data_IF_082389909934
#
_entry.id   IF_082389909934
#
_cell.length_a   1.000
_cell.length_b   1.000
_cell.length_c   1.000
_cell.angle_alpha   90.00
_cell.angle_beta   90.00
_cell.angle_gamma   90.00
#
_symmetry.space_group_name_H-M   'P 1'
#
loop_
_entity.id
_entity.type
_entity.pdbx_description
1 polymer ?
#
# COMPACT_ATOMS: atom_id res chain seq x y z
N UNK A 1 -21.83 8.57 -4.04
CA UNK A 1 -21.46 7.21 -3.73
C UNK A 1 -21.64 7.08 -2.18
N UNK A 2 -22.45 6.57 -1.24
CA UNK A 2 -22.10 6.01 -0.23
C UNK A 2 -20.32 5.75 0.51
N UNK A 3 -19.78 6.35 1.00
CA UNK A 3 -17.84 5.27 1.32
C UNK A 3 -18.60 4.99 1.97
N UNK A 4 -18.52 3.56 1.87
CA UNK A 4 -18.30 1.91 3.37
C UNK A 4 -17.21 2.20 3.69
N UNK A 5 -17.31 2.44 4.33
CA UNK A 5 -16.05 2.30 6.02
C UNK A 5 -15.53 1.57 5.89
N UNK A 6 -14.73 0.96 6.25
CA UNK A 6 -13.86 -0.40 6.81
C UNK A 6 -13.66 -0.01 8.04
N UNK A 7 -14.23 -1.43 8.56
CA UNK A 7 -14.53 -1.74 9.84
C UNK A 7 -13.22 -3.03 10.12
N UNK A 8 -12.71 -3.55 11.19
CA UNK A 8 -11.69 -4.48 11.94
C UNK A 8 -12.78 -5.79 11.86
N UNK A 9 -12.17 -6.56 11.52
CA UNK A 9 -11.86 -8.02 11.11
C UNK A 9 -13.18 -7.94 10.05
N UNK A 10 -13.41 -7.58 9.02
CA UNK A 10 -14.35 -7.53 7.70
C UNK A 10 -13.19 -7.28 6.78
N UNK A 11 -13.57 -8.32 5.78
CA UNK A 11 -12.55 -8.45 4.71
C UNK A 11 -12.65 -7.02 4.00
N UNK A 12 -11.61 -6.77 3.66
CA UNK A 12 -11.07 -5.44 2.91
C UNK A 12 -11.93 -5.93 1.04
N UNK A 13 -12.53 -4.64 1.05
CA UNK A 13 -12.62 -5.06 -0.66
C UNK A 13 -11.41 -5.02 -1.27
N UNK A 14 -11.62 -5.68 -2.67
CA UNK A 14 -10.60 -6.15 -3.40
C UNK A 14 -10.06 -4.94 -4.19
N UNK A 15 -9.09 -4.18 -4.51
CA UNK A 15 -8.40 -3.44 -5.49
C UNK A 15 -7.03 -4.19 -5.96
N UNK A 16 -7.44 -3.90 -7.59
CA UNK A 16 -6.53 -3.89 -8.19
C UNK A 16 -5.87 -2.67 -9.28
N UNK A 17 -4.73 -2.66 -9.34
CA UNK A 17 -3.86 -1.35 -9.63
C UNK A 17 -2.55 -1.64 -10.42
N UNK A 18 -2.34 -0.94 -11.81
CA UNK A 18 -1.03 -1.27 -11.97
C UNK A 18 0.16 -0.86 -10.93
N UNK A 19 1.03 -0.99 -11.25
CA UNK A 19 2.36 -0.80 -10.66
C UNK A 19 3.15 0.24 -11.34
N UNK A 20 4.54 0.32 -10.63
CA UNK A 20 5.30 1.04 -11.36
C UNK A 20 6.15 0.59 -12.22
N UNK A 21 6.45 -1.42 -11.87
CA UNK A 21 6.67 -1.60 -12.42
C UNK A 21 6.37 -2.14 -14.21
N UNK A 22 4.68 -1.88 -14.06
CA UNK A 22 3.69 -2.08 -15.62
C UNK A 22 3.12 -3.52 -15.51
N UNK A 23 3.42 -4.27 -14.09
CA UNK A 23 2.49 -5.26 -13.82
C UNK A 23 1.47 -5.02 -12.82
N UNK A 24 0.17 -5.65 -13.40
CA UNK A 24 -1.13 -5.34 -12.67
C UNK A 24 -0.27 -6.48 -10.92
N UNK A 25 -1.14 -5.66 -9.96
CA UNK A 25 -1.01 -5.96 -8.28
C UNK A 25 -2.74 -5.83 -8.25
N UNK A 26 -2.92 -7.16 -7.30
CA UNK A 26 -4.28 -7.42 -6.75
C UNK A 26 -4.09 -7.40 -5.04
N UNK A 27 -4.85 -6.63 -4.06
CA UNK A 27 -4.82 -7.13 -2.62
C UNK A 27 -5.20 -8.64 -2.58
N UNK A 28 -6.31 -9.36 -3.60
CA UNK A 28 -6.28 -10.39 -3.50
C UNK A 28 -5.63 -11.71 -4.37
N UNK A 29 -4.47 -11.24 -4.51
CA UNK A 29 -3.50 -11.96 -4.74
C UNK A 29 -2.41 -12.45 -4.11
N UNK A 30 -2.03 -11.31 -2.94
CA UNK A 30 -1.30 -10.87 -1.88
C UNK A 30 -1.42 -12.28 -0.92
N UNK A 31 -0.08 -13.23 -1.15
CA UNK A 31 0.44 -14.07 0.16
C UNK A 31 0.79 -13.70 0.95
N UNK A 32 1.10 -12.17 2.35
CA UNK A 32 1.94 -12.45 3.29
C UNK A 32 1.49 -13.80 4.29
N UNK A 33 2.94 -13.54 4.92
CA UNK A 33 2.86 -14.54 5.70
C UNK A 33 1.77 -13.90 7.65
N UNK A 34 1.72 -12.85 7.28
CA UNK A 34 1.12 -12.00 8.50
C UNK A 34 0.43 -10.97 7.98
N UNK A 35 0.77 -10.01 6.88
CA UNK A 35 -0.20 -8.87 6.81
C UNK A 35 0.07 -8.50 5.87
N UNK A 36 -0.97 -7.80 4.97
CA UNK A 36 -0.56 -6.80 3.87
C UNK A 36 -0.97 -5.03 4.27
N UNK A 37 0.35 -4.63 4.30
CA UNK A 37 0.14 -3.37 4.59
C UNK A 37 0.13 -2.49 3.70
N UNK A 38 -0.99 -1.72 2.99
CA UNK A 38 -1.35 -1.15 2.21
C UNK A 38 -1.82 0.34 2.54
N UNK A 39 -0.66 1.15 2.35
CA UNK A 39 -0.21 2.56 2.64
C UNK A 39 -0.60 3.67 1.59
N UNK A 40 -1.88 4.79 1.82
CA UNK A 40 -2.12 5.44 1.12
C UNK A 40 -1.82 7.22 0.82
N UNK A 41 -0.74 7.51 0.42
CA UNK A 41 -0.22 8.65 0.42
C UNK A 41 -1.26 9.66 -0.89
N UNK A 42 -0.81 10.79 -0.75
CA UNK A 42 -1.56 11.93 -1.22
C UNK A 42 -1.01 12.27 -2.59
N UNK A 43 0.50 12.05 -2.79
CA UNK A 43 0.78 12.33 -3.82
C UNK A 43 2.54 12.66 -3.61
N UNK A 44 3.17 12.65 -4.88
CA UNK A 44 4.85 13.20 -4.94
C UNK A 44 5.38 14.23 -4.65
N UNK A 45 4.87 15.41 -4.55
CA UNK A 45 5.07 16.62 -4.15
C UNK A 45 4.64 17.15 -2.68
N UNK A 46 4.30 15.89 -2.06
CA UNK A 46 3.56 16.08 -0.43
C UNK A 46 5.13 16.00 0.04
N UNK A 47 5.75 17.25 1.05
CA UNK A 47 6.67 17.21 1.59
C UNK A 47 6.68 16.02 3.21
N UNK A 48 5.38 15.90 3.42
CA UNK A 48 5.14 15.11 4.63
C UNK A 48 4.83 13.65 4.41
N UNK A 49 4.65 13.53 3.32
CA UNK A 49 4.38 12.18 2.39
C UNK A 49 5.74 11.54 2.21
N UNK A 50 6.49 12.46 1.81
CA UNK A 50 8.39 11.83 1.18
C UNK A 50 8.66 11.46 2.45
N UNK A 51 8.38 12.05 3.39
CA UNK A 51 9.28 11.75 4.96
C UNK A 51 8.61 10.44 5.25
N UNK A 52 7.59 10.21 5.35
CA UNK A 52 6.59 8.66 5.75
C UNK A 52 7.14 7.70 4.52
N UNK A 53 7.28 8.12 3.59
CA UNK A 53 7.67 6.70 2.60
C UNK A 53 9.37 6.45 3.25
N UNK A 54 9.84 7.65 3.07
CA UNK A 54 11.31 7.50 3.08
C UNK A 54 11.45 6.23 4.78
N UNK A 55 10.56 7.07 5.80
CA UNK A 55 10.88 6.36 7.32
C UNK A 55 10.12 4.45 7.05
N UNK A 56 9.47 4.31 5.76
CA UNK A 56 8.92 2.97 5.70
C UNK A 56 9.92 2.57 4.56
N UNK A 57 10.76 2.74 3.61
CA UNK A 57 11.78 2.32 3.24
C UNK A 57 12.99 2.31 4.11
N UNK A 58 13.16 3.06 4.96
CA UNK A 58 14.31 2.37 6.19
C UNK A 58 14.01 1.57 6.89
N UNK A 59 12.84 1.11 6.81
CA UNK A 59 12.22 0.04 7.72
C UNK A 59 11.84 -1.22 7.00
N UNK A 60 11.91 -1.68 5.35
CA UNK A 60 11.21 -2.31 4.51
C UNK A 60 11.73 -3.78 5.21
N UNK A 61 13.03 -3.75 5.37
CA UNK A 61 13.53 -4.91 6.13
C UNK A 61 12.82 -5.67 7.43
N UNK A 62 12.41 -4.79 8.37
CA UNK A 62 11.72 -4.91 9.24
C UNK A 62 10.80 -5.63 9.13
N UNK A 63 10.10 -5.02 8.32
CA UNK A 63 8.10 -5.41 7.53
C UNK A 63 8.55 -7.18 7.00
N UNK A 64 9.35 -7.01 6.39
CA UNK A 64 9.54 -7.96 5.64
C UNK A 64 9.69 -9.75 6.61
N UNK A 65 10.90 -9.23 7.68
CA UNK A 65 10.98 -9.94 8.67
C UNK A 65 9.71 -10.39 9.41
N UNK A 66 8.95 -9.14 9.69
CA UNK A 66 7.75 -9.41 10.52
C UNK A 66 6.65 -10.40 9.27
N UNK A 67 7.06 -10.63 8.40
CA UNK A 67 6.12 -11.62 7.35
C UNK A 67 4.74 -10.29 6.78
N UNK A 68 5.65 -9.71 6.37
CA UNK A 68 4.52 -8.40 5.92
C UNK A 68 4.74 -7.86 4.85
N UNK A 69 4.06 -7.76 3.90
CA UNK A 69 4.43 -7.33 2.55
C UNK A 69 3.53 -5.83 2.25
N UNK A 70 4.55 -4.90 1.72
CA UNK A 70 3.93 -3.75 1.93
C UNK A 70 4.03 -3.29 0.65
N UNK A 71 2.40 -2.12 0.11
CA UNK A 71 2.41 -1.31 -1.34
C UNK A 71 1.95 0.08 -0.41
N UNK A 72 2.75 0.69 -1.08
CA UNK A 72 2.35 2.34 -1.48
C UNK A 72 1.33 3.08 -2.62
N UNK A 73 0.60 3.69 -2.12
CA UNK A 73 -0.66 4.10 -3.08
C UNK A 73 -0.76 5.30 -3.23
N UNK A 74 -0.80 6.40 -4.95
CA UNK A 74 -1.54 7.46 -4.55
C UNK A 74 -2.28 7.37 -5.65
N UNK A 75 -2.85 8.29 -6.07
CA UNK A 75 -3.75 9.54 -7.14
C UNK A 75 -3.08 9.83 -8.15
N UNK A 76 -1.36 9.80 -8.16
CA UNK A 76 -1.09 10.60 -8.81
C UNK A 76 -0.77 9.50 -10.47
N UNK A 77 -0.31 9.75 -11.37
CA UNK A 77 0.11 9.05 -13.09
C UNK A 77 1.34 8.62 -12.61
N UNK A 78 1.68 7.43 -13.41
CA UNK A 78 3.02 6.90 -13.48
C UNK A 78 4.05 8.25 -13.94
N UNK A 79 3.52 9.07 -14.85
CA UNK A 79 4.54 10.71 -15.48
C UNK A 79 4.57 11.28 -14.29
#
# INVERSE_FOLDING_TARGET
MPVKKLLPRQKVPDISLPLISGEAWSLSDERPENFSLVVFYRGRHCPVCRSQLSDLKRNLDKFAELGVNMIAISSDSKE
#
